data_IF_938111238123
#
_entry.id   IF_938111238123
#
_cell.length_a   1.000
_cell.length_b   1.000
_cell.length_c   1.000
_cell.angle_alpha   90.00
_cell.angle_beta   90.00
_cell.angle_gamma   90.00
#
_symmetry.space_group_name_H-M   'P 1'
#
loop_
_entity.id
_entity.type
_entity.pdbx_description
1 polymer ?
#
# COMPACT_ATOMS: atom_id res chain seq x y z
N UNK A 1 30.45 -44.04 -0.72
CA UNK A 1 29.84 -42.93 0.01
C UNK A 1 28.68 -43.87 0.34
N UNK A 2 29.00 -44.96 1.29
CA UNK A 2 28.96 -44.90 3.09
C UNK A 2 27.56 -44.72 3.52
N UNK A 3 26.62 -45.76 3.38
CA UNK A 3 25.57 -45.92 3.63
C UNK A 3 25.67 -45.96 5.50
N UNK A 4 24.95 -44.95 6.33
CA UNK A 4 25.19 -44.54 7.41
C UNK A 4 24.11 -45.46 7.80
N UNK A 5 24.38 -46.54 8.84
CA UNK A 5 23.22 -47.31 10.00
C UNK A 5 22.88 -46.26 10.82
N UNK A 6 21.95 -45.88 10.88
CA UNK A 6 21.29 -45.30 12.48
C UNK A 6 20.99 -46.06 13.09
N UNK A 7 22.52 -46.27 13.92
CA UNK A 7 21.51 -46.98 15.17
C UNK A 7 20.33 -46.07 15.63
N UNK A 8 19.06 -47.01 15.72
CA UNK A 8 18.24 -46.15 16.56
C UNK A 8 18.09 -46.38 18.34
N UNK A 9 18.61 -45.02 18.59
CA UNK A 9 18.38 -44.97 19.58
C UNK A 9 17.46 -45.29 20.76
N UNK A 10 17.38 -45.85 21.62
CA UNK A 10 16.44 -46.79 22.35
C UNK A 10 15.63 -45.41 22.44
N UNK A 11 14.06 -45.02 22.49
CA UNK A 11 13.31 -44.22 22.23
C UNK A 11 13.15 -44.15 23.97
N UNK A 12 12.60 -43.35 24.21
CA UNK A 12 11.87 -43.38 25.64
C UNK A 12 11.04 -44.00 26.15
N UNK A 13 10.41 -43.76 24.94
CA UNK A 13 8.93 -45.49 25.14
C UNK A 13 9.74 -46.60 25.48
N UNK A 14 10.59 -47.02 24.37
CA UNK A 14 11.28 -48.55 24.97
C UNK A 14 11.89 -48.35 26.03
N UNK A 15 12.30 -47.60 26.67
CA UNK A 15 13.19 -47.52 28.07
C UNK A 15 11.88 -47.74 28.95
N UNK A 16 10.84 -47.12 29.02
CA UNK A 16 9.72 -47.04 30.21
C UNK A 16 9.34 -48.31 29.92
N UNK A 17 9.07 -48.82 28.53
CA UNK A 17 8.15 -50.10 28.34
C UNK A 17 9.04 -51.32 29.27
N UNK A 18 10.45 -50.79 29.15
CA UNK A 18 11.64 -51.97 30.00
C UNK A 18 11.35 -51.37 31.42
N UNK A 19 11.69 -50.43 31.84
CA UNK A 19 10.58 -50.16 33.26
C UNK A 19 9.61 -51.04 33.97
N UNK A 20 8.40 -50.71 33.37
CA UNK A 20 7.22 -51.53 33.45
C UNK A 20 7.38 -52.59 33.70
N UNK A 21 8.06 -53.29 32.39
CA UNK A 21 8.10 -55.27 32.86
C UNK A 21 9.21 -55.34 33.59
N UNK A 22 10.20 -54.58 34.47
CA UNK A 22 11.13 -54.96 35.41
C UNK A 22 10.42 -54.52 36.85
N UNK A 23 9.07 -53.38 36.39
CA UNK A 23 7.97 -53.29 37.60
C UNK A 23 7.05 -54.55 37.99
N UNK A 24 6.69 -55.04 36.69
CA UNK A 24 5.86 -56.23 36.51
C UNK A 24 6.67 -57.54 37.18
N UNK A 25 8.04 -57.87 36.81
CA UNK A 25 8.58 -58.85 37.43
C UNK A 25 8.63 -58.59 38.96
N UNK A 26 8.97 -58.07 39.51
CA UNK A 26 9.60 -57.25 41.08
C UNK A 26 7.80 -57.66 41.88
N UNK A 27 7.21 -57.43 41.30
CA UNK A 27 5.66 -57.70 41.67
C UNK A 27 4.93 -58.69 41.83
N UNK A 28 5.71 -59.65 40.71
CA UNK A 28 5.60 -60.97 40.64
C UNK A 28 6.45 -61.48 41.58
N UNK A 29 8.03 -61.14 41.64
CA UNK A 29 9.04 -61.79 42.73
C UNK A 29 8.61 -61.24 44.24
N UNK A 30 7.75 -60.42 44.40
CA UNK A 30 7.29 -59.74 45.49
C UNK A 30 6.08 -60.89 46.06
N UNK A 31 4.86 -61.77 45.15
CA UNK A 31 3.67 -62.37 45.28
C UNK A 31 4.26 -63.45 45.93
N UNK A 32 5.16 -63.83 44.86
CA UNK A 32 5.58 -65.42 45.39
C UNK A 32 6.70 -65.84 46.64
N UNK A 33 7.13 -63.92 47.23
CA UNK A 33 7.87 -64.26 48.36
C UNK A 33 6.53 -64.07 49.77
N UNK A 34 5.85 -63.31 49.32
CA UNK A 34 4.56 -63.76 50.09
C UNK A 34 3.84 -64.54 50.23
N UNK A 35 3.72 -65.77 49.38
CA UNK A 35 3.32 -66.79 49.44
C UNK A 35 4.48 -67.20 49.91
N UNK A 36 5.36 -67.65 50.17
CA UNK A 36 6.54 -68.17 50.53
C UNK A 36 6.43 -67.71 52.20
N UNK A 37 6.21 -66.61 52.71
CA UNK A 37 6.13 -66.09 53.58
C UNK A 37 4.38 -66.88 54.12
N UNK A 38 3.85 -67.21 53.83
CA UNK A 38 2.40 -67.46 53.92
C UNK A 38 2.40 -69.40 54.49
N UNK A 39 3.51 -70.00 53.79
CA UNK A 39 4.03 -71.19 53.72
C UNK A 39 4.60 -71.24 55.07
N UNK A 40 5.74 -70.34 54.98
CA UNK A 40 6.43 -70.69 56.47
C UNK A 40 5.46 -70.35 57.79
N UNK A 41 4.61 -69.75 57.80
CA UNK A 41 3.84 -69.15 58.80
C UNK A 41 3.00 -70.81 59.18
N UNK A 42 2.31 -71.22 58.36
CA UNK A 42 2.17 -72.55 58.55
C UNK A 42 2.81 -73.96 59.17
N UNK A 43 3.96 -73.86 59.28
CA UNK A 43 5.02 -74.78 59.56
C UNK A 43 6.69 -73.79 60.95
N UNK A 44 6.74 -74.66 61.85
CA UNK A 44 8.07 -73.94 62.35
C UNK A 44 9.36 -74.74 61.98
N UNK A 45 10.31 -74.32 62.61
CA UNK A 45 11.04 -73.74 61.21
C UNK A 45 12.22 -75.50 61.32
N UNK A 46 11.76 -75.87 60.08
CA UNK A 46 13.49 -76.60 59.28
C UNK A 46 13.57 -75.99 58.14
N UNK A 47 15.02 -75.30 58.37
CA UNK A 47 15.52 -74.46 57.43
C UNK A 47 14.82 -73.60 56.30
N UNK A 48 14.54 -72.66 57.01
CA UNK A 48 14.63 -71.22 56.01
C UNK A 48 16.35 -71.53 55.13
N UNK A 49 16.57 -71.75 54.09
CA UNK A 49 17.26 -71.60 53.31
C UNK A 49 18.29 -70.07 53.37
N UNK A 50 19.18 -70.43 53.94
CA UNK A 50 20.01 -68.66 54.16
C UNK A 50 20.29 -68.26 52.63
N UNK A 51 20.97 -69.23 51.73
CA UNK A 51 21.41 -68.93 50.59
C UNK A 51 20.51 -68.86 49.75
N UNK A 52 19.06 -68.92 49.65
CA UNK A 52 17.77 -68.01 48.67
C UNK A 52 17.94 -66.84 49.08
N UNK A 53 17.38 -66.37 50.51
CA UNK A 53 17.45 -65.18 50.87
C UNK A 53 18.81 -64.01 50.19
N UNK A 54 20.15 -64.89 50.58
CA UNK A 54 21.25 -63.65 50.07
C UNK A 54 21.21 -63.87 48.70
N UNK A 55 20.71 -64.86 47.80
CA UNK A 55 20.24 -64.61 46.84
C UNK A 55 19.80 -64.17 46.24
N UNK A 56 18.29 -63.44 46.71
CA UNK A 56 17.50 -62.42 46.69
C UNK A 56 17.84 -61.44 47.39
N UNK A 57 18.50 -61.18 47.60
CA UNK A 57 18.64 -59.66 48.35
C UNK A 57 20.11 -59.10 47.57
N UNK A 58 21.21 -60.20 46.85
CA UNK A 58 22.35 -59.86 45.46
C UNK A 58 21.55 -59.49 44.54
N UNK A 59 20.10 -60.34 43.96
CA UNK A 59 19.21 -59.91 42.66
C UNK A 59 18.96 -58.38 42.91
N UNK A 60 18.38 -58.02 43.94
CA UNK A 60 17.50 -56.59 44.47
C UNK A 60 18.58 -55.49 44.46
N UNK A 61 20.03 -55.97 45.16
CA UNK A 61 21.06 -54.98 45.10
C UNK A 61 21.09 -54.65 43.55
N UNK A 62 21.32 -55.48 42.62
CA UNK A 62 22.00 -55.51 40.96
C UNK A 62 20.58 -54.68 40.23
N UNK A 63 19.27 -55.58 41.03
CA UNK A 63 17.78 -54.46 40.23
C UNK A 63 18.03 -53.39 40.74
N UNK A 64 18.87 -52.72 42.05
CA UNK A 64 18.73 -51.59 42.10
C UNK A 64 19.91 -50.42 41.85
N UNK A 65 20.85 -51.03 40.73
CA UNK A 65 21.90 -50.97 40.14
C UNK A 65 21.35 -50.44 39.01
N UNK A 66 20.53 -51.35 37.92
CA UNK A 66 20.07 -51.38 37.00
C UNK A 66 19.19 -50.11 36.77
N UNK A 67 18.39 -50.15 37.37
CA UNK A 67 17.60 -49.08 38.33
C UNK A 67 17.87 -48.14 37.74
N UNK A 68 19.10 -47.79 38.77
CA UNK A 68 19.58 -46.46 38.69
C UNK A 68 20.35 -45.89 37.71
N UNK A 69 20.87 -46.67 36.86
CA UNK A 69 21.72 -46.25 35.68
C UNK A 69 20.28 -46.31 34.47
N UNK A 70 19.05 -46.71 34.17
CA UNK A 70 18.20 -46.37 33.70
C UNK A 70 17.57 -45.11 33.67
N UNK A 71 17.45 -44.63 35.62
CA UNK A 71 16.72 -43.73 35.43
C UNK A 71 17.72 -42.50 35.09
N UNK A 72 19.15 -42.79 35.49
CA UNK A 72 20.12 -41.38 35.04
C UNK A 72 19.67 -41.42 33.47
N UNK A 73 19.96 -42.54 32.72
CA UNK A 73 19.57 -42.33 31.01
C UNK A 73 18.35 -41.52 30.49
N UNK A 74 17.30 -42.41 31.44
CA UNK A 74 15.83 -41.26 30.87
C UNK A 74 16.03 -39.94 31.69
N UNK A 75 16.58 -39.55 32.63
CA UNK A 75 16.66 -38.27 32.73
C UNK A 75 17.58 -37.41 32.15
N UNK A 76 18.53 -37.86 31.49
CA UNK A 76 19.42 -37.61 30.72
C UNK A 76 18.43 -37.33 28.98
N UNK A 77 17.76 -38.22 28.47
CA UNK A 77 17.13 -37.87 27.26
C UNK A 77 16.04 -37.07 27.52
N UNK A 78 15.15 -37.11 28.18
CA UNK A 78 14.35 -36.24 28.45
C UNK A 78 14.61 -34.80 29.00
N UNK A 79 16.48 -34.21 29.62
CA UNK A 79 16.34 -33.12 29.04
C UNK A 79 17.47 -32.86 27.82
N UNK A 80 18.09 -33.68 27.09
CA UNK A 80 18.63 -33.72 25.74
C UNK A 80 17.18 -33.01 24.58
N UNK A 81 16.08 -33.61 24.95
CA UNK A 81 14.87 -33.70 24.19
C UNK A 81 13.87 -32.30 24.74
N UNK A 82 14.15 -31.99 25.62
CA UNK A 82 13.12 -30.76 25.87
C UNK A 82 14.12 -29.42 25.52
N UNK A 83 15.29 -29.57 25.81
CA UNK A 83 16.35 -28.58 25.39
C UNK A 83 16.12 -28.28 23.89
N UNK A 84 16.54 -29.62 22.75
CA UNK A 84 16.17 -29.62 21.67
C UNK A 84 14.89 -28.76 21.11
N UNK A 85 13.50 -29.44 22.19
CA UNK A 85 12.09 -28.79 21.63
C UNK A 85 12.27 -27.11 22.24
N UNK A 86 12.91 -26.81 23.08
CA UNK A 86 12.73 -25.70 23.11
C UNK A 86 13.54 -24.45 22.74
N UNK A 87 14.69 -24.95 21.94
CA UNK A 87 15.27 -24.42 21.07
C UNK A 87 14.52 -24.17 19.75
N UNK A 88 14.17 -25.30 18.92
CA UNK A 88 13.31 -25.17 17.95
C UNK A 88 12.42 -24.71 17.86
N UNK A 89 11.28 -24.78 18.90
CA UNK A 89 10.25 -23.44 18.87
C UNK A 89 10.74 -22.06 19.40
N UNK A 90 12.09 -21.79 19.83
CA UNK A 90 12.17 -20.37 20.06
C UNK A 90 12.49 -20.13 18.66
N UNK A 91 13.40 -20.84 18.22
CA UNK A 91 13.68 -20.40 16.68
C UNK A 91 12.64 -20.56 15.37
N UNK A 92 11.69 -20.86 15.78
CA UNK A 92 10.58 -20.79 14.53
C UNK A 92 9.78 -19.89 15.64
N UNK A 93 9.61 -19.47 16.17
CA UNK A 93 8.53 -18.15 16.88
C UNK A 93 9.50 -16.93 16.74
N UNK A 94 11.18 -17.04 16.93
CA UNK A 94 11.73 -15.84 16.49
C UNK A 94 11.78 -15.17 14.76
N UNK A 95 11.76 -16.72 13.83
CA UNK A 95 11.66 -16.70 12.78
C UNK A 95 10.40 -15.94 12.47
N UNK A 96 9.34 -16.59 12.56
CA UNK A 96 8.03 -15.93 12.67
C UNK A 96 7.89 -14.26 12.71
N UNK A 97 8.21 -14.20 13.89
CA UNK A 97 7.88 -12.56 14.53
C UNK A 97 8.91 -11.95 13.69
N UNK A 98 10.18 -12.10 13.11
CA UNK A 98 11.43 -11.47 12.50
C UNK A 98 10.46 -11.49 11.05
N UNK A 99 9.88 -12.17 10.62
CA UNK A 99 9.22 -12.55 9.07
C UNK A 99 7.93 -11.29 9.22
N UNK A 100 7.53 -11.35 10.09
CA UNK A 100 5.98 -10.26 10.47
C UNK A 100 6.78 -8.80 10.59
N UNK A 101 7.69 -8.65 11.39
CA UNK A 101 8.30 -7.17 11.44
C UNK A 101 8.85 -6.77 10.53
N UNK A 102 9.42 -7.48 9.50
CA UNK A 102 10.00 -7.10 7.84
C UNK A 102 8.70 -6.71 7.29
N UNK A 103 7.36 -7.56 7.02
CA UNK A 103 6.75 -7.28 6.00
C UNK A 103 6.13 -6.17 6.86
N UNK A 104 5.60 -5.98 8.06
CA UNK A 104 5.24 -4.35 8.48
C UNK A 104 6.10 -3.65 7.91
N UNK A 105 7.28 -3.57 8.05
CA UNK A 105 8.57 -2.52 7.70
C UNK A 105 8.88 -2.09 6.19
N UNK A 106 8.30 -3.21 5.81
CA UNK A 106 8.85 -3.41 4.23
C UNK A 106 7.46 -2.71 3.76
N UNK A 107 6.26 -2.38 3.91
CA UNK A 107 4.62 -2.68 3.71
C UNK A 107 4.96 -0.47 4.17
N UNK A 108 5.35 -0.16 4.82
CA UNK A 108 5.52 0.82 5.29
C UNK A 108 6.32 2.20 4.16
N UNK A 109 7.84 1.39 4.27
CA UNK A 109 8.57 2.02 3.33
C UNK A 109 7.82 2.04 1.81
N UNK A 110 7.35 0.94 1.02
CA UNK A 110 7.03 0.95 0.16
C UNK A 110 5.85 1.58 -0.02
N UNK A 111 4.91 2.06 0.91
CA UNK A 111 3.97 3.19 0.71
C UNK A 111 4.56 4.57 0.69
N UNK A 112 5.87 4.77 1.45
CA UNK A 112 6.30 6.25 1.49
C UNK A 112 6.93 6.17 0.34
N UNK A 113 7.61 5.57 -0.15
CA UNK A 113 8.03 5.21 -1.46
C UNK A 113 7.45 5.57 -2.34
N UNK A 114 6.34 5.12 -2.72
CA UNK A 114 5.24 5.17 -3.49
C UNK A 114 4.53 6.24 -3.37
N UNK A 115 4.04 6.79 -2.50
CA UNK A 115 3.40 8.07 -1.97
C UNK A 115 4.45 8.86 -2.86
N UNK A 116 6.10 9.61 -2.54
CA UNK A 116 6.94 10.24 -3.01
C UNK A 116 6.77 10.06 -4.66
N UNK A 117 6.89 8.47 -5.06
CA UNK A 117 6.98 8.70 -6.68
C UNK A 117 5.42 8.99 -7.15
N UNK A 118 4.51 8.48 -6.69
CA UNK A 118 3.15 9.18 -7.35
C UNK A 118 3.04 10.58 -7.36
N UNK A 119 3.64 11.23 -6.48
CA UNK A 119 3.46 12.96 -6.55
C UNK A 119 4.36 13.71 -7.80
N UNK A 120 5.90 12.80 -7.63
CA UNK A 120 6.83 13.19 -8.95
C UNK A 120 6.39 12.15 -10.43
N UNK A 121 5.80 11.01 -10.33
CA UNK A 121 4.85 10.53 -11.72
C UNK A 121 3.65 10.93 -12.14
N UNK A 122 3.39 10.92 -11.50
CA UNK A 122 1.27 11.34 -11.59
C UNK A 122 1.55 12.84 -11.98
N UNK A 123 1.21 13.04 -13.72
CA UNK A 123 1.12 14.16 -14.12
C UNK A 123 0.02 14.93 -13.10
N UNK A 124 0.03 16.27 -13.05
CA UNK A 124 -0.91 16.95 -12.20
C UNK A 124 -2.57 16.35 -12.01
N UNK A 125 -3.29 16.53 -11.03
CA UNK A 125 -4.45 15.97 -10.55
C UNK A 125 -5.54 15.93 -11.84
N UNK A 126 -6.09 14.53 -12.09
CA UNK A 126 -7.02 14.83 -13.20
C UNK A 126 -8.10 15.44 -13.15
N UNK A 127 -8.12 16.79 -12.05
CA UNK A 127 -9.18 17.03 -11.59
C UNK A 127 -8.28 18.86 -12.11
N UNK A 128 -7.17 19.30 -11.96
CA UNK A 128 -6.29 20.32 -12.79
C UNK A 128 -6.54 20.02 -14.33
N UNK A 129 -6.05 18.49 -14.90
CA UNK A 129 -6.50 18.65 -16.38
C UNK A 129 -8.01 18.93 -16.49
N UNK A 130 -8.75 18.69 -16.11
CA UNK A 130 -10.30 18.62 -16.23
C UNK A 130 -10.70 20.28 -15.97
N UNK A 131 -10.15 21.30 -15.26
CA UNK A 131 -10.00 21.97 -15.01
C UNK A 131 -9.63 22.99 -16.22
N UNK A 132 -8.08 22.50 -16.96
CA UNK A 132 -7.38 23.34 -17.72
C UNK A 132 -8.24 23.30 -19.07
N UNK A 133 -8.41 21.82 -19.21
CA UNK A 133 -9.18 21.47 -20.34
C UNK A 133 -10.78 22.12 -20.69
N UNK A 134 -11.44 22.51 -19.62
CA UNK A 134 -12.18 23.39 -19.25
C UNK A 134 -12.22 24.57 -19.57
N UNK A 135 -11.53 25.07 -19.12
CA UNK A 135 -10.88 26.34 -19.51
C UNK A 135 -10.39 26.68 -21.13
N UNK A 136 -9.54 26.09 -21.68
CA UNK A 136 -9.78 25.67 -23.20
C UNK A 136 -10.96 25.77 -23.61
N UNK A 137 -11.78 24.53 -23.14
CA UNK A 137 -12.86 24.86 -24.11
C UNK A 137 -13.97 26.37 -24.03
N UNK A 138 -13.90 27.04 -22.91
CA UNK A 138 -14.64 28.27 -23.02
C UNK A 138 -13.52 29.45 -24.24
N UNK A 139 -12.27 29.40 -23.65
CA UNK A 139 -12.01 30.34 -24.73
C UNK A 139 -11.85 30.03 -26.46
N UNK A 140 -12.03 28.28 -26.76
CA UNK A 140 -12.53 28.10 -27.99
C UNK A 140 -13.29 28.50 -28.41
N UNK A 141 -14.74 28.11 -27.23
CA UNK A 141 -16.40 28.52 -27.43
C UNK A 141 -16.17 30.34 -28.11
N UNK A 142 -15.80 30.72 -27.11
CA UNK A 142 -15.53 32.70 -27.08
C UNK A 142 -14.91 32.47 -28.52
N UNK A 143 -13.40 32.33 -28.85
CA UNK A 143 -13.27 32.41 -30.50
C UNK A 143 -13.53 32.00 -31.42
N UNK A 144 -14.91 31.10 -31.47
CA UNK A 144 -15.61 30.50 -32.53
C UNK A 144 -16.69 31.56 -32.52
N UNK A 145 -17.35 32.20 -31.31
CA UNK A 145 -18.97 33.09 -31.58
C UNK A 145 -17.95 34.41 -31.86
N UNK A 146 -16.58 34.72 -31.69
CA UNK A 146 -15.85 35.74 -32.21
C UNK A 146 -16.02 35.99 -33.81
N UNK A 147 -15.61 34.67 -33.99
CA UNK A 147 -15.29 34.24 -35.45
C UNK A 147 -16.34 34.31 -36.46
N UNK A 148 -17.57 33.76 -35.96
CA UNK A 148 -19.02 33.93 -36.46
C UNK A 148 -19.40 35.49 -36.72
N UNK A 149 -19.48 36.47 -35.35
CA UNK A 149 -19.50 37.73 -35.45
C UNK A 149 -18.64 38.28 -36.42
N UNK A 150 -17.31 38.48 -36.04
CA UNK A 150 -16.57 38.85 -37.61
C UNK A 150 -16.86 38.92 -38.84
N UNK A 151 -17.15 37.30 -39.21
CA UNK A 151 -17.94 36.89 -40.55
C UNK A 151 -19.46 37.73 -40.59
N UNK A 152 -20.45 38.14 -39.60
CA UNK A 152 -21.67 38.60 -39.90
C UNK A 152 -21.20 40.03 -39.74
N UNK A 153 -20.29 40.45 -39.25
CA UNK A 153 -19.78 42.00 -39.56
C UNK A 153 -19.34 42.27 -41.11
N UNK A 154 -18.41 41.25 -41.43
CA UNK A 154 -17.68 41.90 -42.59
C UNK A 154 -18.63 42.07 -44.27
N UNK A 155 -19.95 41.58 -43.60
CA UNK A 155 -20.88 41.98 -44.95
C UNK A 155 -21.60 43.87 -44.38
N UNK A 156 -20.89 44.38 -43.64
CA UNK A 156 -20.98 45.94 -43.27
C UNK A 156 -20.47 46.43 -43.99
N UNK A 157 -20.32 47.24 -44.84
CA UNK A 157 -19.83 48.16 -45.80
C UNK A 157 -20.07 49.39 -45.57
N UNK A 158 -19.51 50.80 -46.05
CA UNK A 158 -19.41 51.95 -46.16
C UNK A 158 -20.98 52.51 -46.38
N UNK A 159 -21.53 51.30 -47.11
CA UNK A 159 -22.97 51.81 -47.58
C UNK A 159 -24.24 52.40 -46.51
N UNK A 160 -23.68 51.14 -45.66
CA UNK A 160 -24.73 50.85 -44.45
C UNK A 160 -24.07 50.88 -43.17
N UNK A 161 -23.48 51.80 -42.52
CA UNK A 161 -23.64 52.39 -41.37
C UNK A 161 -24.00 52.10 -40.11
N UNK A 162 -25.14 51.96 -40.69
CA UNK A 162 -26.26 52.22 -39.80
C UNK A 162 -26.60 50.74 -38.98
N UNK A 163 -26.11 49.39 -40.00
CA UNK A 163 -26.48 47.98 -39.44
C UNK A 163 -26.05 48.27 -38.37
N UNK A 164 -26.60 46.66 -37.66
CA UNK A 164 -26.11 46.56 -36.45
C UNK A 164 -24.88 45.52 -36.11
N UNK A 165 -23.75 46.18 -35.63
CA UNK A 165 -22.66 44.81 -35.36
C UNK A 165 -23.16 44.21 -34.49
N UNK A 166 -22.55 43.02 -35.07
CA UNK A 166 -22.38 41.35 -34.64
C UNK A 166 -21.27 41.59 -32.92
N UNK A 167 -22.07 41.52 -31.83
CA UNK A 167 -21.05 41.63 -30.75
C UNK A 167 -19.84 40.42 -30.55
N UNK A 168 -18.59 41.04 -30.35
CA UNK A 168 -17.54 40.92 -29.81
C UNK A 168 -16.97 40.28 -28.37
N UNK A 169 -17.05 39.35 -27.98
CA UNK A 169 -16.29 39.43 -26.30
C UNK A 169 -15.04 39.32 -26.36
N UNK A 170 -14.27 39.59 -25.29
CA UNK A 170 -13.10 39.99 -25.10
C UNK A 170 -12.67 38.92 -24.55
N UNK A 171 -11.66 39.11 -23.75
CA UNK A 171 -10.32 37.75 -23.47
C UNK A 171 -11.37 37.19 -22.08
N UNK A 172 -12.20 37.72 -21.37
CA UNK A 172 -12.80 37.15 -20.33
C UNK A 172 -14.08 36.57 -21.20
N UNK A 173 -14.26 36.52 -22.08
CA UNK A 173 -15.71 35.67 -22.74
C UNK A 173 -17.17 37.08 -22.44
N UNK A 174 -16.84 38.06 -22.01
CA UNK A 174 -17.71 39.54 -21.78
C UNK A 174 -17.72 40.35 -23.23
N UNK A 175 -18.84 40.78 -23.06
CA UNK A 175 -18.89 42.35 -23.80
C UNK A 175 -18.42 43.28 -23.27
N UNK A 176 -17.55 44.19 -24.15
CA UNK A 176 -17.37 45.84 -23.33
C UNK A 176 -18.83 46.69 -23.24
N UNK A 177 -18.45 47.25 -22.10
CA UNK A 177 -19.52 48.04 -21.93
C UNK A 177 -19.84 49.38 -22.73
N UNK A 178 -18.37 49.76 -23.74
CA UNK A 178 -18.42 51.15 -24.63
C UNK A 178 -18.80 49.89 -25.74
N UNK A 179 -18.79 49.05 -26.09
CA UNK A 179 -19.02 48.38 -27.76
C UNK A 179 -20.22 49.44 -28.10
N UNK A 180 -20.09 49.47 -29.42
CA UNK A 180 -20.67 50.11 -30.53
C UNK A 180 -22.11 49.74 -30.92
N UNK A 181 -23.39 50.27 -30.99
CA UNK A 181 -24.53 49.32 -32.13
C UNK A 181 -24.01 49.29 -33.47
N UNK A 182 -23.66 50.29 -34.04
CA UNK A 182 -23.23 50.47 -35.16
C UNK A 182 -21.95 51.07 -35.21
N UNK A 183 -21.36 50.80 -36.88
CA UNK A 183 -20.25 51.82 -37.02
C UNK A 183 -20.40 53.38 -37.23
N UNK A 184 -21.78 53.91 -37.32
CA UNK A 184 -21.88 55.19 -37.03
C UNK A 184 -21.80 55.57 -35.72
N UNK A 185 -22.49 54.97 -34.43
CA UNK A 185 -21.97 55.39 -33.29
C UNK A 185 -20.64 55.01 -32.94
N UNK A 186 -19.94 54.26 -33.29
CA UNK A 186 -18.88 54.31 -33.42
C UNK A 186 -17.93 55.61 -33.46
N UNK A 187 -18.73 56.76 -34.23
CA UNK A 187 -17.84 57.95 -34.94
C UNK A 187 -18.08 58.80 -34.19
N UNK A 188 -19.01 58.74 -33.29
CA UNK A 188 -19.33 59.68 -32.58
C UNK A 188 -18.62 59.33 -30.94
N UNK A 189 -17.34 58.54 -30.69
CA UNK A 189 -16.62 58.26 -29.72
C UNK A 189 -15.38 59.90 -29.44
N UNK A 190 -15.52 59.80 -28.64
CA UNK A 190 -14.10 60.86 -28.52
C UNK A 190 -13.10 59.79 -28.29
N UNK A 191 -11.72 60.35 -28.42
CA UNK A 191 -10.19 59.64 -28.19
C UNK A 191 -10.34 58.90 -26.84
N UNK A 192 -10.92 59.37 -25.70
CA UNK A 192 -10.78 58.58 -24.29
C UNK A 192 -11.79 57.21 -24.37
N UNK A 193 -12.96 57.46 -24.94
CA UNK A 193 -13.79 55.89 -25.27
C UNK A 193 -13.09 55.52 -26.32
N UNK A 194 -12.58 56.06 -27.51
CA UNK A 194 -12.02 55.11 -28.26
C UNK A 194 -10.56 54.25 -27.84
N UNK A 195 -9.73 55.18 -27.17
CA UNK A 195 -8.66 54.24 -26.55
C UNK A 195 -9.11 53.16 -25.92
N UNK A 196 -10.11 53.39 -24.84
CA UNK A 196 -10.52 52.30 -23.79
C UNK A 196 -11.46 51.10 -24.63
N UNK A 197 -12.03 51.74 -25.65
CA UNK A 197 -12.47 50.47 -26.27
C UNK A 197 -11.35 49.74 -26.85
N UNK A 198 -10.53 50.29 -27.12
CA UNK A 198 -9.45 49.60 -27.97
C UNK A 198 -8.57 48.36 -26.72
N UNK A 199 -8.52 48.76 -25.61
CA UNK A 199 -8.05 48.70 -24.42
C UNK A 199 -8.77 46.98 -24.06
N UNK A 200 -10.48 47.48 -23.81
CA UNK A 200 -10.86 46.19 -23.82
C UNK A 200 -11.14 45.03 -24.51
N UNK A 201 -10.22 45.60 -25.68
CA UNK A 201 -10.20 44.15 -26.68
C UNK A 201 -8.95 43.75 -27.00
N UNK A 202 -7.73 44.34 -25.73
CA UNK A 202 -6.50 44.15 -25.86
C UNK A 202 -5.67 44.49 -27.49
N UNK A 203 -5.83 45.49 -28.27
CA UNK A 203 -5.56 46.29 -29.09
C UNK A 203 -4.44 47.16 -28.84
N UNK A 204 -3.47 47.88 -29.86
CA UNK A 204 -2.63 49.58 -29.30
C UNK A 204 -2.98 50.01 -29.82
N UNK A 205 -3.47 51.09 -28.52
CA UNK A 205 -3.57 51.96 -28.18
C UNK A 205 -2.53 53.31 -29.25
N UNK A 206 -3.47 54.61 -29.84
CA UNK A 206 -2.55 55.55 -30.03
C UNK A 206 -3.51 56.58 -29.85
N UNK A 207 -2.74 57.93 -29.82
CA UNK A 207 -2.87 59.19 -29.69
C UNK A 207 -4.01 59.76 -31.20
N UNK A 208 -4.12 58.99 -31.81
CA UNK A 208 -4.82 59.19 -33.03
C UNK A 208 -6.52 58.62 -32.62
N UNK A 209 -7.65 58.74 -32.56
CA UNK A 209 -8.35 58.93 -33.12
C UNK A 209 -9.14 58.09 -33.96
N UNK A 210 -8.76 58.01 -35.33
CA UNK A 210 -8.73 57.57 -36.32
C UNK A 210 -8.04 56.08 -36.83
N UNK A 211 -6.94 56.30 -35.92
CA UNK A 211 -6.12 55.16 -35.78
C UNK A 211 -7.04 54.04 -35.04
N UNK A 212 -7.24 54.35 -33.85
CA UNK A 212 -8.01 53.52 -33.19
C UNK A 212 -9.32 53.23 -33.59
N UNK A 213 -10.10 54.15 -34.52
CA UNK A 213 -11.46 53.89 -35.41
C UNK A 213 -10.78 52.35 -35.85
N UNK A 214 -10.15 52.46 -36.57
CA UNK A 214 -9.66 51.89 -37.91
C UNK A 214 -8.81 50.62 -37.60
N UNK A 215 -8.19 50.52 -36.05
CA UNK A 215 -7.91 48.77 -35.93
C UNK A 215 -9.25 48.05 -34.60
N UNK A 216 -9.79 48.99 -34.31
CA UNK A 216 -11.02 48.25 -33.87
C UNK A 216 -11.96 48.14 -34.82
N UNK A 217 -12.24 48.46 -36.48
CA UNK A 217 -13.09 48.15 -37.40
C UNK A 217 -12.51 46.71 -37.60
N UNK A 218 -11.22 46.80 -38.21
CA UNK A 218 -10.21 45.55 -38.88
C UNK A 218 -10.55 44.45 -37.98
N UNK A 219 -10.40 44.61 -35.97
CA UNK A 219 -10.39 44.05 -35.53
C UNK A 219 -11.84 43.13 -35.43
N UNK A 220 -13.34 43.80 -35.24
CA UNK A 220 -14.49 43.65 -35.71
C UNK A 220 -14.84 43.24 -37.25
N UNK A 221 -13.50 42.67 -38.49
CA UNK A 221 -13.60 42.75 -39.60
C UNK A 221 -14.80 42.96 -40.23
N UNK A 222 -15.05 44.29 -40.19
CA UNK A 222 -15.22 45.11 -41.22
C UNK A 222 -14.15 45.85 -42.21
N UNK A 223 -14.76 45.83 -43.31
CA UNK A 223 -14.27 47.09 -44.59
C UNK A 223 -14.57 48.22 -44.45
N UNK A 224 -15.02 48.76 -43.50
CA UNK A 224 -15.17 50.61 -42.84
C UNK A 224 -13.89 50.87 -43.47
N UNK A 225 -13.95 51.99 -44.35
CA UNK A 225 -12.57 53.14 -44.45
C UNK A 225 -12.99 54.06 -43.99
N UNK A 226 -11.93 54.46 -42.69
CA UNK A 226 -12.15 55.25 -42.09
C UNK A 226 -11.07 56.26 -42.60
N UNK A 227 -12.34 57.46 -43.91
CA UNK A 227 -11.22 58.16 -44.92
C UNK A 227 -11.18 59.59 -43.68
N UNK A 228 -9.54 59.80 -43.79
CA UNK A 228 -9.01 61.06 -43.86
C UNK A 228 -9.74 61.83 -44.45
N UNK A 229 -10.87 62.68 -45.08
CA UNK A 229 -11.00 63.30 -46.87
C UNK A 229 -9.74 64.43 -46.08
N UNK A 230 -8.52 64.88 -47.26
CA UNK A 230 -7.53 65.81 -47.28
C UNK A 230 -8.29 67.02 -47.96
N UNK A 231 -8.90 68.02 -47.01
CA UNK A 231 -9.35 69.25 -47.46
C UNK A 231 -8.29 69.59 -48.94
#
# INVERSE_FOLDING_TARGET
>A
MAEEDHGTEPTAQDALADVTYTLAYITDAFATLEECIDASVAFPPESVDLDEIKQLLEQISDQDRILKESLAQVQKSLLDETDREATASTETALRTYAAQWIREEVALQVKEQVDVQIVEHLPESLQKQADDTKRQLEEIKVSLRNSESRMINSFIQNANTNDRLAVLLNTDGQKSPLYPANSRSLFGYDLDSAKSLCKDYDLPETDDLFMNFRQFLKHVGTDIEVGISPS
#
